data_IF_436142687869
#
_entry.id   IF_436142687869
#
_cell.length_a   1.000
_cell.length_b   1.000
_cell.length_c   1.000
_cell.angle_alpha   90.00
_cell.angle_beta   90.00
_cell.angle_gamma   90.00
#
_symmetry.space_group_name_H-M   'P 1'
#
loop_
_entity.id
_entity.type
_entity.pdbx_description
1 polymer ?
#
# COMPACT_ATOMS: atom_id res chain seq x y z
N UNK A 1 -79.14 -119.73 74.26
CA UNK A 1 -77.31 -119.38 74.40
C UNK A 1 -77.05 -119.17 73.84
N UNK A 2 -76.41 -118.40 73.23
CA UNK A 2 -75.55 -118.30 71.92
C UNK A 2 -74.29 -117.46 72.46
N UNK A 3 -73.02 -117.40 71.75
CA UNK A 3 -71.63 -117.08 72.58
C UNK A 3 -71.45 -115.86 71.61
N UNK A 4 -70.87 -114.85 72.87
CA UNK A 4 -70.47 -113.53 72.11
C UNK A 4 -69.31 -113.51 71.66
N UNK A 5 -68.98 -112.72 70.75
CA UNK A 5 -67.68 -112.78 69.97
C UNK A 5 -66.86 -112.38 70.54
N UNK A 6 -65.71 -112.28 71.18
CA UNK A 6 -64.70 -111.64 71.61
C UNK A 6 -63.71 -111.16 70.69
N UNK A 7 -63.68 -109.57 70.50
CA UNK A 7 -62.86 -108.87 69.66
C UNK A 7 -61.62 -108.68 70.00
N UNK A 8 -60.73 -108.91 69.02
CA UNK A 8 -58.68 -108.78 69.66
C UNK A 8 -59.14 -107.48 70.04
N UNK A 9 -58.08 -106.97 71.27
CA UNK A 9 -57.77 -105.86 71.15
C UNK A 9 -56.94 -105.03 69.90
N UNK A 10 -56.88 -103.80 70.06
CA UNK A 10 -55.76 -103.03 69.40
C UNK A 10 -54.84 -103.08 69.99
N UNK A 11 -53.24 -103.50 69.13
CA UNK A 11 -52.42 -103.27 70.28
C UNK A 11 -51.87 -101.53 70.69
N UNK A 12 -51.90 -101.27 71.19
CA UNK A 12 -51.32 -99.50 71.32
C UNK A 12 -50.22 -99.13 69.90
N UNK A 13 -50.70 -97.70 69.92
CA UNK A 13 -49.70 -97.66 69.55
C UNK A 13 -47.67 -97.36 69.99
N UNK A 14 -47.06 -98.61 69.45
CA UNK A 14 -46.15 -97.92 70.60
C UNK A 14 -45.30 -96.99 69.98
N UNK A 15 -45.03 -96.32 71.19
CA UNK A 15 -43.86 -95.40 70.77
C UNK A 15 -42.35 -95.56 70.71
N UNK A 16 -42.25 -95.77 69.87
CA UNK A 16 -41.03 -96.51 68.73
C UNK A 16 -40.06 -94.94 69.40
N UNK A 17 -38.97 -95.17 70.00
CA UNK A 17 -38.08 -94.52 70.69
C UNK A 17 -36.80 -94.63 69.21
N UNK A 18 -37.06 -92.99 69.02
CA UNK A 18 -35.86 -92.75 67.55
C UNK A 18 -34.22 -93.42 68.00
N UNK A 19 -34.43 -94.61 67.03
CA UNK A 19 -33.27 -95.27 67.12
C UNK A 19 -32.05 -94.65 66.98
N UNK A 20 -31.14 -94.14 67.59
CA UNK A 20 -29.49 -93.68 67.53
C UNK A 20 -28.85 -93.08 66.35
N UNK A 21 -30.05 -94.26 65.16
CA UNK A 21 -29.13 -93.50 63.89
C UNK A 21 -30.29 -92.77 63.15
N UNK A 22 -31.19 -92.15 63.41
CA UNK A 22 -31.72 -91.11 63.27
C UNK A 22 -31.22 -89.38 63.73
N UNK A 23 -30.55 -89.62 64.52
CA UNK A 23 -29.86 -88.36 64.96
C UNK A 23 -28.67 -87.97 64.70
N UNK A 24 -27.96 -89.12 63.45
CA UNK A 24 -26.72 -88.82 62.62
C UNK A 24 -27.12 -88.56 61.72
N UNK A 25 -28.84 -88.93 60.74
CA UNK A 25 -28.74 -88.69 59.63
C UNK A 25 -29.31 -87.19 59.59
N UNK A 26 -29.92 -86.44 60.71
CA UNK A 26 -30.48 -85.17 61.07
C UNK A 26 -29.02 -84.20 60.74
N UNK A 27 -28.16 -84.93 61.53
CA UNK A 27 -27.15 -83.82 61.56
C UNK A 27 -26.04 -84.11 59.96
N UNK A 28 -26.41 -85.02 59.98
CA UNK A 28 -25.60 -84.85 58.18
C UNK A 28 -26.51 -84.00 57.30
N UNK A 29 -27.35 -84.09 57.36
CA UNK A 29 -28.50 -83.33 56.38
C UNK A 29 -28.59 -81.72 56.42
N UNK A 30 -28.31 -81.77 58.04
CA UNK A 30 -28.29 -79.96 58.80
C UNK A 30 -26.57 -79.57 58.10
N UNK A 31 -25.75 -80.29 58.37
CA UNK A 31 -24.21 -80.35 58.01
C UNK A 31 -24.07 -79.83 56.50
N UNK A 32 -24.93 -80.68 55.42
CA UNK A 32 -24.82 -80.12 54.11
C UNK A 32 -25.38 -78.79 53.72
N UNK A 33 -26.34 -78.55 54.18
CA UNK A 33 -27.19 -77.29 54.44
C UNK A 33 -26.60 -76.32 54.84
N UNK A 34 -25.57 -76.49 55.87
CA UNK A 34 -24.36 -75.72 56.01
C UNK A 34 -23.57 -75.36 54.83
N UNK A 35 -22.83 -76.48 54.74
CA UNK A 35 -21.92 -76.33 53.40
C UNK A 35 -22.55 -75.70 52.24
N UNK A 36 -23.90 -76.10 51.58
CA UNK A 36 -24.40 -75.47 50.17
C UNK A 36 -24.47 -73.82 50.57
N UNK A 37 -24.91 -73.41 51.83
CA UNK A 37 -24.74 -72.08 52.08
C UNK A 37 -23.62 -71.48 51.90
N UNK A 38 -22.55 -72.02 52.95
CA UNK A 38 -21.45 -71.90 53.06
C UNK A 38 -20.91 -71.60 51.37
N UNK A 39 -21.20 -72.54 50.45
CA UNK A 39 -20.88 -72.27 48.91
C UNK A 39 -21.33 -70.77 48.30
N UNK A 40 -22.87 -71.23 48.34
CA UNK A 40 -23.58 -69.74 48.16
C UNK A 40 -22.87 -68.33 48.82
N UNK A 41 -22.74 -68.48 49.72
CA UNK A 41 -22.02 -67.01 50.74
C UNK A 41 -20.40 -66.92 49.63
N UNK A 42 -19.62 -67.94 49.35
CA UNK A 42 -18.79 -67.78 48.40
C UNK A 42 -18.49 -66.69 47.11
N UNK A 43 -19.89 -67.59 46.45
CA UNK A 43 -20.06 -67.08 45.33
C UNK A 43 -21.04 -65.57 45.34
N UNK A 44 -21.74 -65.22 46.41
CA UNK A 44 -22.00 -64.15 46.67
C UNK A 44 -20.98 -63.04 46.72
N UNK A 45 -19.77 -63.43 47.59
CA UNK A 45 -18.49 -62.65 47.41
C UNK A 45 -17.62 -62.54 46.34
N UNK A 46 -17.63 -63.64 45.97
CA UNK A 46 -16.86 -62.88 44.18
C UNK A 46 -18.01 -62.38 43.51
N UNK A 47 -19.59 -62.50 43.53
CA UNK A 47 -19.68 -61.67 42.55
C UNK A 47 -19.44 -59.94 43.42
N UNK A 48 -20.03 -59.51 44.78
CA UNK A 48 -19.20 -58.51 44.82
C UNK A 48 -18.08 -58.18 44.92
N UNK A 49 -17.17 -59.00 44.69
CA UNK A 49 -15.29 -57.86 44.39
C UNK A 49 -16.02 -57.53 42.93
N UNK A 50 -16.45 -58.30 41.94
CA UNK A 50 -16.48 -58.08 40.78
C UNK A 50 -17.43 -56.92 40.26
N UNK A 51 -18.64 -56.33 41.22
CA UNK A 51 -19.35 -55.41 41.07
C UNK A 51 -18.40 -54.22 41.45
N UNK A 52 -17.28 -54.57 42.87
CA UNK A 52 -16.77 -53.44 43.59
C UNK A 52 -15.82 -52.87 42.48
N UNK A 53 -15.20 -53.70 41.61
CA UNK A 53 -13.96 -53.82 40.12
C UNK A 53 -14.68 -52.81 39.42
N UNK A 54 -16.08 -53.19 38.92
CA UNK A 54 -16.79 -52.35 38.09
C UNK A 54 -17.10 -50.94 38.31
N UNK A 55 -17.23 -50.93 39.72
CA UNK A 55 -17.35 -49.42 40.32
C UNK A 55 -16.14 -48.73 40.35
N UNK A 56 -15.24 -49.00 40.35
CA UNK A 56 -13.59 -48.65 40.66
C UNK A 56 -13.40 -48.06 39.34
N UNK A 57 -14.50 -48.95 38.20
CA UNK A 57 -13.77 -48.52 36.86
C UNK A 57 -14.30 -47.53 36.30
N UNK A 58 -15.95 -47.42 36.52
CA UNK A 58 -16.70 -46.31 36.48
C UNK A 58 -16.26 -45.00 37.19
N UNK A 59 -16.16 -44.98 38.23
CA UNK A 59 -15.29 -44.01 39.20
C UNK A 59 -14.41 -43.49 38.04
N UNK A 60 -13.23 -44.31 37.88
CA UNK A 60 -11.88 -43.37 37.29
C UNK A 60 -12.51 -43.12 35.97
N UNK A 61 -13.51 -43.60 34.86
CA UNK A 61 -14.18 -42.99 33.59
C UNK A 61 -14.66 -41.90 33.88
N UNK A 62 -15.49 -41.74 35.18
CA UNK A 62 -16.12 -40.29 35.70
C UNK A 62 -14.78 -38.84 35.51
N UNK A 63 -14.02 -39.66 36.45
CA UNK A 63 -12.99 -38.69 36.40
C UNK A 63 -12.15 -38.40 35.26
N UNK A 64 -11.91 -38.98 34.47
CA UNK A 64 -11.35 -39.02 33.03
C UNK A 64 -12.19 -38.00 32.31
N UNK A 65 -13.37 -38.25 32.38
CA UNK A 65 -14.93 -37.49 31.75
C UNK A 65 -14.75 -36.01 32.22
N UNK A 66 -14.54 -35.96 33.59
CA UNK A 66 -14.93 -34.33 34.44
C UNK A 66 -13.24 -33.91 33.80
N UNK A 67 -12.23 -34.48 33.70
CA UNK A 67 -11.36 -34.03 33.72
C UNK A 67 -11.17 -33.44 32.07
N UNK A 68 -11.67 -33.67 31.30
CA UNK A 68 -12.21 -33.86 29.59
C UNK A 68 -12.79 -32.46 29.60
N UNK A 69 -14.03 -32.21 30.49
CA UNK A 69 -14.89 -31.49 30.66
C UNK A 69 -14.45 -30.36 30.84
N UNK A 70 -13.37 -30.31 31.66
CA UNK A 70 -13.21 -28.98 32.45
C UNK A 70 -11.48 -28.47 31.49
N UNK A 71 -11.11 -29.02 30.54
CA UNK A 71 -9.65 -28.63 29.82
C UNK A 71 -10.85 -28.63 28.66
N UNK A 72 -12.14 -28.61 28.24
CA UNK A 72 -13.13 -28.19 27.07
C UNK A 72 -13.64 -26.35 27.86
N UNK A 73 -13.66 -26.49 29.01
CA UNK A 73 -14.19 -25.47 29.64
C UNK A 73 -13.13 -24.12 29.53
N UNK A 74 -11.82 -24.67 29.94
CA UNK A 74 -10.41 -23.87 29.69
C UNK A 74 -10.36 -23.52 28.21
N UNK A 75 -10.59 -24.28 26.95
CA UNK A 75 -10.73 -23.91 25.82
C UNK A 75 -11.79 -23.09 25.42
N UNK A 76 -12.82 -22.87 25.77
CA UNK A 76 -14.10 -22.00 25.61
C UNK A 76 -13.73 -20.29 25.81
N UNK A 77 -13.31 -21.05 27.24
CA UNK A 77 -13.10 -19.76 27.68
C UNK A 77 -11.21 -18.71 27.11
N UNK A 78 -10.56 -19.58 26.32
CA UNK A 78 -9.48 -19.06 25.23
C UNK A 78 -10.09 -18.43 24.40
N UNK A 79 -10.70 -19.26 24.04
CA UNK A 79 -11.68 -18.61 22.47
C UNK A 79 -12.19 -17.98 22.48
N UNK A 80 -12.90 -17.53 23.88
CA UNK A 80 -14.16 -16.51 24.20
C UNK A 80 -13.02 -15.00 24.17
N UNK A 81 -11.96 -15.02 25.04
CA UNK A 81 -10.89 -14.17 24.95
C UNK A 81 -10.05 -13.65 23.25
N UNK A 82 -9.95 -14.52 22.81
CA UNK A 82 -9.58 -14.37 21.08
C UNK A 82 -10.68 -13.75 20.51
N UNK A 83 -11.56 -14.16 20.72
CA UNK A 83 -12.97 -13.39 19.97
C UNK A 83 -12.94 -12.38 19.96
N UNK A 84 -13.33 -11.76 21.60
CA UNK A 84 -13.53 -10.76 21.84
C UNK A 84 -11.93 -9.72 21.82
N UNK A 85 -10.98 -10.24 21.69
CA UNK A 85 -9.96 -9.31 21.46
C UNK A 85 -9.68 -9.02 19.67
N UNK A 86 -10.32 -10.08 19.02
CA UNK A 86 -10.46 -9.72 17.48
C UNK A 86 -11.95 -8.85 17.13
N UNK A 87 -12.34 -8.70 17.77
CA UNK A 87 -13.77 -8.12 18.29
C UNK A 87 -13.07 -6.09 18.48
N UNK A 88 -12.41 -6.24 18.98
CA UNK A 88 -11.34 -4.73 19.45
C UNK A 88 -10.82 -4.35 18.46
N UNK A 89 -10.11 -5.17 17.58
CA UNK A 89 -8.84 -4.88 16.76
C UNK A 89 -10.11 -4.73 15.05
N UNK A 90 -10.92 -5.71 15.10
CA UNK A 90 -11.83 -5.28 14.20
C UNK A 90 -12.87 -3.88 14.40
N UNK A 91 -12.93 -3.37 15.52
CA UNK A 91 -13.41 -2.07 15.38
C UNK A 91 -12.69 -0.77 15.47
N UNK A 92 -11.27 -1.05 16.17
CA UNK A 92 -10.33 -0.40 15.83
C UNK A 92 -9.64 -0.01 14.59
N UNK A 93 -9.82 -1.15 13.66
CA UNK A 93 -9.73 -0.90 12.24
C UNK A 93 -10.75 -1.04 11.25
N UNK A 94 -12.03 -0.84 11.52
CA UNK A 94 -13.19 0.17 11.10
C UNK A 94 -13.15 1.30 11.35
N UNK A 95 -12.81 2.26 12.63
CA UNK A 95 -12.68 3.28 12.50
C UNK A 95 -11.87 4.32 12.08
N UNK A 96 -10.48 3.65 11.70
CA UNK A 96 -9.38 3.45 10.88
C UNK A 96 -9.66 4.22 9.74
N UNK A 97 -10.39 3.13 9.19
CA UNK A 97 -10.95 3.02 7.69
C UNK A 97 -12.11 4.39 7.50
N UNK A 98 -12.87 4.74 8.78
CA UNK A 98 -13.52 5.59 8.42
C UNK A 98 -13.00 6.83 8.88
N UNK A 99 -12.30 6.94 9.57
CA UNK A 99 -10.97 8.55 9.51
C UNK A 99 -10.83 8.48 8.07
N UNK A 100 -10.12 7.52 7.45
CA UNK A 100 -9.36 8.05 5.77
C UNK A 100 -10.36 8.37 4.93
N UNK A 101 -11.61 7.40 4.93
CA UNK A 101 -12.56 8.11 4.50
C UNK A 101 -13.01 9.40 4.44
N UNK A 102 -12.99 9.42 5.68
CA UNK A 102 -13.61 11.22 5.60
C UNK A 102 -12.09 12.52 5.45
N UNK A 103 -10.93 12.13 5.66
CA UNK A 103 -9.78 12.55 5.27
C UNK A 103 -9.48 12.65 3.10
N UNK A 104 -10.23 11.71 2.78
CA UNK A 104 -10.20 11.68 1.36
C UNK A 104 -11.18 12.03 0.90
N UNK A 105 -12.67 12.06 1.25
CA UNK A 105 -13.54 13.30 1.15
C UNK A 105 -13.07 14.55 1.47
N UNK A 106 -12.46 15.07 2.25
CA UNK A 106 -11.82 16.38 3.24
C UNK A 106 -11.09 17.07 1.61
N UNK A 107 -10.59 16.43 0.88
CA UNK A 107 -8.98 16.32 -0.28
C UNK A 107 -9.79 17.07 -1.41
N UNK A 108 -11.02 15.96 -1.58
CA UNK A 108 -12.13 16.70 -3.05
C UNK A 108 -11.76 17.66 -3.13
N UNK A 109 -12.46 19.11 -2.34
CA UNK A 109 -12.37 20.22 -2.35
C UNK A 109 -11.51 21.32 -2.83
N UNK A 110 -10.25 20.68 -2.12
CA UNK A 110 -9.27 21.62 -1.96
C UNK A 110 -8.40 21.22 -4.23
N UNK A 111 -8.62 19.93 -4.11
CA UNK A 111 -9.02 19.13 -5.60
C UNK A 111 -9.70 20.08 -6.87
N UNK A 112 -10.81 20.43 -6.46
CA UNK A 112 -11.38 21.16 -7.06
C UNK A 112 -10.90 21.94 -7.57
N UNK A 113 -10.77 23.12 -5.86
CA UNK A 113 -10.08 24.48 -6.55
C UNK A 113 -9.13 24.60 -7.01
N UNK A 114 -8.01 23.53 -6.98
CA UNK A 114 -6.77 23.55 -7.71
C UNK A 114 -7.20 23.74 -9.09
N UNK A 115 -8.04 22.65 -9.74
CA UNK A 115 -8.47 22.14 -11.05
C UNK A 115 -8.80 23.56 -11.69
N UNK A 116 -9.96 24.87 -10.75
CA UNK A 116 -9.58 25.88 -11.16
C UNK A 116 -8.86 26.79 -11.11
N UNK A 117 -8.40 26.78 -10.16
CA UNK A 117 -7.00 27.82 -10.39
C UNK A 117 -5.92 27.31 -11.58
N UNK A 118 -5.97 26.21 -12.17
CA UNK A 118 -4.76 25.89 -13.06
C UNK A 118 -5.64 26.53 -14.31
N UNK A 119 -7.05 26.27 -14.48
CA UNK A 119 -7.92 26.36 -15.94
C UNK A 119 -7.45 27.87 -16.03
N UNK A 120 -7.61 28.91 -15.10
CA UNK A 120 -7.87 30.27 -15.35
C UNK A 120 -6.66 30.67 -15.45
N UNK A 121 -5.17 29.45 -15.03
CA UNK A 121 -4.25 30.09 -15.43
C UNK A 121 -3.66 29.77 -16.82
N UNK A 122 -4.29 28.73 -17.80
CA UNK A 122 -4.48 28.21 -18.73
C UNK A 122 -4.81 29.22 -19.81
N UNK A 123 -6.15 29.86 -19.37
CA UNK A 123 -6.93 30.74 -20.09
C UNK A 123 -5.98 32.69 -20.26
N UNK A 124 -5.53 32.35 -19.08
CA UNK A 124 -4.65 33.96 -19.09
C UNK A 124 -3.10 33.76 -19.78
N UNK A 125 -2.43 32.55 -19.89
CA UNK A 125 -1.53 32.08 -20.53
C UNK A 125 -1.81 32.03 -22.06
N UNK A 126 -3.04 31.76 -22.60
CA UNK A 126 -3.35 31.88 -23.78
C UNK A 126 -3.81 33.42 -24.61
N UNK A 127 -4.97 34.06 -23.80
CA UNK A 127 -4.69 35.66 -23.99
C UNK A 127 -2.86 36.25 -23.88
N UNK A 128 -2.15 35.56 -23.13
CA UNK A 128 -0.77 36.37 -23.41
C UNK A 128 0.20 35.88 -24.44
N UNK A 129 -0.03 34.52 -24.88
CA UNK A 129 0.62 34.45 -25.78
C UNK A 129 -0.36 34.96 -27.05
N UNK A 130 -1.73 35.29 -27.26
CA UNK A 130 -2.45 36.07 -28.67
C UNK A 130 -1.41 37.31 -28.61
N UNK A 131 -1.38 37.74 -27.24
CA UNK A 131 -0.59 39.71 -27.01
C UNK A 131 0.45 39.40 -27.61
N UNK A 132 1.46 38.32 -27.04
CA UNK A 132 2.68 38.52 -27.57
C UNK A 132 3.17 38.04 -28.97
N UNK A 133 1.83 37.69 -29.79
CA UNK A 133 1.71 37.07 -31.63
C UNK A 133 1.34 38.59 -31.91
N UNK A 134 0.53 39.04 -31.44
CA UNK A 134 -0.09 40.42 -31.99
C UNK A 134 0.81 41.60 -32.29
N UNK A 135 2.25 41.31 -31.21
CA UNK A 135 2.57 42.27 -31.03
C UNK A 135 4.24 41.97 -32.00
N UNK A 136 4.33 40.42 -32.13
CA UNK A 136 5.23 39.83 -32.98
C UNK A 136 4.85 40.33 -34.60
N UNK A 137 3.70 40.43 -34.62
CA UNK A 137 2.99 40.72 -35.90
C UNK A 137 2.92 41.97 -36.47
N UNK A 138 3.13 42.79 -35.16
CA UNK A 138 3.09 44.21 -35.83
C UNK A 138 1.90 44.99 -35.45
N UNK A 139 0.75 44.33 -35.15
CA UNK A 139 -0.80 44.55 -35.22
C UNK A 139 -0.86 45.41 -33.62
N UNK A 140 -0.21 45.52 -32.91
CA UNK A 140 -0.37 46.31 -32.16
C UNK A 140 0.23 48.10 -32.00
N UNK A 141 -0.16 48.96 -31.33
CA UNK A 141 -0.22 50.13 -30.71
C UNK A 141 1.32 50.19 -30.65
N UNK A 142 1.79 49.46 -30.35
CA UNK A 142 3.41 49.72 -29.40
C UNK A 142 4.59 50.58 -30.29
N UNK A 143 4.09 51.39 -29.74
CA UNK A 143 5.41 52.65 -29.84
C UNK A 143 6.36 52.54 -29.25
N UNK A 144 8.20 52.17 -30.31
CA UNK A 144 8.88 51.97 -29.87
C UNK A 144 9.45 53.37 -28.77
N UNK A 145 9.32 52.30 -27.13
CA UNK A 145 10.03 53.09 -26.13
C UNK A 145 11.35 53.10 -26.15
N UNK A 146 12.23 53.69 -27.10
CA UNK A 146 13.81 54.42 -26.90
C UNK A 146 13.50 54.34 -25.36
N UNK A 147 14.07 53.62 -24.55
CA UNK A 147 14.39 54.06 -23.04
C UNK A 147 15.92 54.29 -23.33
N UNK A 148 15.87 55.63 -23.28
CA UNK A 148 16.98 56.35 -23.41
C UNK A 148 18.06 55.95 -22.00
N UNK A 149 18.86 54.98 -21.04
CA UNK A 149 19.48 55.36 -19.93
C UNK A 149 20.03 56.32 -19.92
N UNK A 150 19.43 57.11 -19.09
CA UNK A 150 19.66 58.41 -18.50
C UNK A 150 20.77 58.65 -18.06
N UNK A 151 21.17 57.56 -17.11
CA UNK A 151 22.32 57.39 -16.04
C UNK A 151 23.92 57.24 -16.67
N UNK A 152 24.00 57.15 -18.35
CA UNK A 152 24.94 57.54 -18.89
C UNK A 152 24.98 58.94 -19.80
N UNK A 153 23.97 59.42 -19.19
CA UNK A 153 23.99 61.08 -19.90
C UNK A 153 24.95 61.95 -18.76
N UNK A 154 25.96 62.39 -18.62
CA UNK A 154 26.49 63.12 -17.56
C UNK A 154 25.85 64.78 -18.26
N UNK A 155 25.12 65.07 -17.95
CA UNK A 155 24.99 66.75 -18.09
C UNK A 155 25.32 67.34 -19.43
N UNK A 156 25.78 67.04 -20.29
CA UNK A 156 26.09 67.32 -21.78
C UNK A 156 24.77 67.79 -22.55
N UNK A 157 24.92 69.44 -22.48
CA UNK A 157 23.87 69.91 -23.57
C UNK A 157 23.83 69.23 -25.00
N UNK A 158 22.94 68.49 -25.53
CA UNK A 158 22.70 67.82 -26.67
C UNK A 158 22.86 68.30 -27.70
N UNK A 159 24.25 69.45 -28.24
CA UNK A 159 24.82 70.11 -29.44
C UNK A 159 25.12 68.50 -30.17
N UNK A 160 24.15 68.12 -31.45
CA UNK A 160 24.79 67.51 -32.29
C UNK A 160 25.98 67.72 -32.92
N UNK A 161 27.08 66.59 -33.19
CA UNK A 161 28.09 67.65 -34.09
C UNK A 161 27.66 67.57 -35.22
N UNK A 162 26.90 68.66 -36.00
CA UNK A 162 26.67 69.09 -37.28
C UNK A 162 27.60 69.30 -37.73
N UNK A 163 28.83 68.48 -37.63
CA UNK A 163 30.30 69.32 -38.36
C UNK A 163 30.66 67.86 -39.63
N UNK A 164 29.95 68.31 -40.84
CA UNK A 164 30.87 67.12 -41.83
C UNK A 164 31.29 66.05 -42.09
N UNK A 165 30.58 65.72 -41.86
CA UNK A 165 30.55 63.94 -42.59
C UNK A 165 30.92 64.11 -43.88
N UNK A 166 31.57 64.07 -45.05
CA UNK A 166 31.22 63.56 -46.20
C UNK A 166 29.62 63.32 -46.60
N UNK A 167 29.84 63.41 -47.93
CA UNK A 167 28.05 63.40 -48.20
C UNK A 167 27.61 61.93 -48.24
N UNK A 168 26.84 61.62 -47.36
CA UNK A 168 26.22 60.46 -47.07
C UNK A 168 26.43 59.29 -48.22
N UNK A 169 27.16 58.49 -48.83
CA UNK A 169 27.04 57.69 -50.01
C UNK A 169 25.71 57.03 -49.92
N UNK A 170 24.71 57.29 -50.93
CA UNK A 170 23.30 56.13 -51.05
C UNK A 170 24.27 54.78 -51.55
N UNK A 171 23.41 54.19 -50.48
CA UNK A 171 24.12 52.58 -50.37
C UNK A 171 24.00 51.44 -49.45
N UNK A 172 23.15 52.41 -48.45
CA UNK A 172 23.23 51.14 -47.16
C UNK A 172 22.68 49.82 -47.32
N UNK A 173 23.70 48.77 -47.41
CA UNK A 173 23.11 47.16 -47.13
C UNK A 173 22.37 47.33 -46.52
N UNK A 174 20.91 46.73 -47.40
CA UNK A 174 19.59 46.23 -46.69
C UNK A 174 19.62 44.60 -46.12
N UNK A 175 19.94 44.19 -46.72
CA UNK A 175 20.26 42.64 -47.28
C UNK A 175 21.83 42.18 -47.46
N UNK A 176 22.00 40.69 -47.00
CA UNK A 176 23.59 40.08 -47.09
C UNK A 176 24.22 40.54 -48.07
N UNK A 177 23.49 40.06 -49.29
CA UNK A 177 23.97 40.33 -50.38
C UNK A 177 24.60 41.75 -50.53
N UNK A 178 23.97 42.74 -50.31
CA UNK A 178 24.47 43.94 -50.16
C UNK A 178 26.12 44.29 -49.32
N UNK A 179 25.73 43.52 -48.37
CA UNK A 179 27.39 43.86 -47.74
C UNK A 179 28.16 42.93 -48.04
N UNK A 180 27.84 41.72 -49.00
CA UNK A 180 28.70 41.13 -49.65
C UNK A 180 29.38 41.85 -51.11
N UNK A 181 28.32 43.26 -51.34
CA UNK A 181 29.05 44.38 -52.50
C UNK A 181 30.26 45.20 -51.75
N UNK A 182 30.31 45.26 -50.63
CA UNK A 182 30.59 46.59 -50.36
C UNK A 182 32.31 46.69 -50.29
N UNK A 183 32.45 47.93 -51.06
CA UNK A 183 34.33 47.93 -51.43
C UNK A 183 34.92 48.02 -49.83
N UNK A 184 35.95 48.01 -50.25
CA UNK A 184 36.96 48.50 -49.12
C UNK A 184 37.57 49.47 -48.17
N UNK A 185 37.07 50.14 -48.37
CA UNK A 185 36.90 51.91 -48.01
C UNK A 185 35.75 51.89 -47.01
N UNK A 186 34.37 51.13 -47.64
CA UNK A 186 33.23 51.52 -46.64
C UNK A 186 33.46 50.62 -45.39
N UNK A 187 34.00 49.29 -46.13
CA UNK A 187 34.08 48.27 -45.15
C UNK A 187 35.28 48.48 -43.74
N UNK A 188 36.51 49.41 -44.05
CA UNK A 188 37.46 50.11 -43.13
C UNK A 188 35.97 50.89 -42.51
N UNK A 189 35.06 52.07 -43.14
CA UNK A 189 34.44 52.62 -42.20
C UNK A 189 34.00 52.21 -41.42
N UNK A 190 33.15 51.41 -41.67
CA UNK A 190 32.40 50.41 -40.55
C UNK A 190 32.92 49.66 -39.60
N UNK A 191 34.16 49.19 -39.93
CA UNK A 191 34.98 48.84 -38.83
C UNK A 191 35.76 50.04 -37.74
N UNK A 192 35.80 50.65 -38.33
CA UNK A 192 36.30 52.09 -37.73
C UNK A 192 34.64 52.64 -36.67
N UNK A 193 33.49 52.60 -37.57
CA UNK A 193 32.75 53.34 -36.79
C UNK A 193 31.88 52.38 -36.02
N UNK A 194 31.82 51.24 -35.96
CA UNK A 194 31.55 49.90 -34.76
C UNK A 194 32.51 49.32 -33.99
N UNK A 195 34.05 50.38 -33.85
CA UNK A 195 35.22 49.88 -32.93
C UNK A 195 35.96 48.81 -33.30
N UNK A 196 35.58 47.88 -34.02
CA UNK A 196 35.69 46.19 -34.50
C UNK A 196 37.52 46.32 -34.45
N UNK A 197 38.02 45.40 -33.92
CA UNK A 197 39.76 45.48 -34.03
C UNK A 197 39.86 45.52 -35.40
N UNK A 198 40.64 46.02 -35.95
CA UNK A 198 41.02 46.42 -36.88
C UNK A 198 42.01 45.27 -37.50
N UNK A 199 41.82 44.13 -38.46
CA UNK A 199 42.51 42.91 -38.91
C UNK A 199 44.47 43.54 -38.81
N UNK A 200 44.66 42.92 -37.74
CA UNK A 200 46.24 43.42 -38.01
C UNK A 200 47.05 42.04 -38.34
N UNK A 201 47.21 42.80 -39.71
CA UNK A 201 48.56 42.01 -40.31
C UNK A 201 48.64 42.61 -41.70
N UNK A 202 49.90 42.87 -41.84
CA UNK A 202 50.77 42.99 -42.90
C UNK A 202 49.80 43.82 -44.27
N UNK A 203 50.23 45.08 -44.86
CA UNK A 203 49.69 45.42 -46.27
C UNK A 203 48.63 44.86 -47.16
N UNK A 204 47.07 45.00 -47.15
CA UNK A 204 46.60 44.56 -47.34
C UNK A 204 45.17 43.45 -46.86
N UNK A 205 44.82 43.70 -45.46
CA UNK A 205 43.54 42.54 -45.50
C UNK A 205 42.75 42.52 -46.41
N UNK A 206 42.39 41.42 -46.76
CA UNK A 206 41.17 40.94 -47.73
C UNK A 206 40.16 41.21 -47.66
N UNK A 207 39.77 41.79 -48.42
CA UNK A 207 38.12 42.69 -48.80
C UNK A 207 37.21 41.53 -47.61
N UNK A 208 36.92 40.25 -48.07
CA UNK A 208 36.23 39.39 -47.63
C UNK A 208 36.58 38.99 -45.99
N UNK A 209 37.72 39.54 -45.83
CA UNK A 209 38.02 39.36 -43.75
C UNK A 209 36.81 40.07 -43.00
N UNK A 210 37.25 41.47 -43.66
CA UNK A 210 36.38 42.51 -43.59
C UNK A 210 35.10 42.78 -43.43
N UNK A 211 34.45 42.56 -44.38
CA UNK A 211 33.12 41.93 -44.32
C UNK A 211 32.52 40.64 -43.72
N UNK A 212 33.53 39.45 -43.61
CA UNK A 212 33.12 38.35 -42.67
C UNK A 212 33.43 38.97 -40.75
N UNK A 213 34.04 39.80 -41.04
CA UNK A 213 33.82 40.18 -39.48
C UNK A 213 32.65 41.23 -39.04
N UNK A 214 32.59 42.21 -40.19
CA UNK A 214 31.22 43.20 -39.66
C UNK A 214 29.98 42.07 -39.70
N UNK A 215 29.86 41.19 -40.80
CA UNK A 215 28.85 39.84 -40.96
C UNK A 215 28.32 39.45 -39.31
N UNK A 216 29.71 38.92 -39.08
CA UNK A 216 29.55 38.50 -37.57
C UNK A 216 29.26 39.13 -36.54
N UNK A 217 29.33 40.68 -36.78
CA UNK A 217 29.42 41.25 -35.13
C UNK A 217 27.87 41.78 -35.61
N UNK A 218 27.52 41.78 -36.66
CA UNK A 218 25.77 42.41 -36.89
C UNK A 218 25.12 41.48 -36.96
N UNK A 219 25.24 40.04 -36.19
CA UNK A 219 24.83 38.66 -36.06
C UNK A 219 24.03 38.23 -36.81
N UNK A 220 24.11 39.10 -38.45
CA UNK A 220 23.57 38.18 -39.68
C UNK A 220 24.26 36.48 -39.49
N UNK A 221 24.63 36.00 -38.99
CA UNK A 221 24.44 34.52 -38.90
C UNK A 221 23.21 33.31 -38.97
N UNK A 222 22.60 33.43 -40.11
CA UNK A 222 21.67 32.95 -40.37
C UNK A 222 22.15 32.79 -42.10
N UNK A 223 22.88 31.56 -42.85
CA UNK A 223 23.64 31.43 -44.23
C UNK A 223 24.57 30.64 -43.84
N UNK A 224 24.79 29.45 -42.73
CA UNK A 224 26.04 28.34 -42.83
C UNK A 224 25.08 27.46 -42.50
N UNK A 225 23.80 27.32 -43.37
CA UNK A 225 22.99 25.74 -43.50
C UNK A 225 21.80 25.80 -44.79
N UNK A 226 23.38 25.67 -45.38
CA UNK A 226 23.13 24.45 -46.51
C UNK A 226 24.54 24.64 -47.44
N UNK A 227 25.26 23.43 -46.86
CA UNK A 227 26.12 23.04 -47.58
C UNK A 227 27.22 22.08 -46.93
N UNK A 228 27.00 21.25 -46.71
CA UNK A 228 27.78 19.83 -46.53
C UNK A 228 26.80 18.88 -46.55
N UNK A 229 26.80 18.39 -47.56
CA UNK A 229 26.24 16.91 -47.65
C UNK A 229 27.33 15.45 -47.74
N UNK A 230 26.90 15.07 -46.31
CA UNK A 230 27.39 13.70 -46.10
C UNK A 230 26.47 12.95 -45.67
N UNK A 231 25.66 12.15 -46.21
CA UNK A 231 26.40 10.59 -47.35
C UNK A 231 27.89 10.22 -46.14
N UNK A 232 27.61 9.76 -45.74
CA UNK A 232 27.82 8.02 -45.04
C UNK A 232 26.32 7.46 -44.52
N UNK A 233 26.70 5.86 -45.01
CA UNK A 233 25.61 4.58 -44.47
C UNK A 233 26.41 5.01 -43.00
#
# INVERSE_FOLDING_TARGET
MTPIPVTPASPAPGLALPGPGQHFTKLRAAVAAVVDRLELCLKLKASLEQVIQKLDRVQHMFDDVMKKSNDVDEALDRLSSRLKCMGETLEYGTGKLSSVMGELDAMDEPFEGLVKRVRALEEKAKVMNEKITDLICGKGDVWPVRMYNHQCSLDLPLEWPLVSYPPYPAGRPKTLADLQSMDAEMCKALIAALRLPTPSGTRHTPLECMRKQIINHLGCAECDSISSSHSVY
#
